data_IF_214182333340
#
_entry.id   IF_214182333340
#
_cell.length_a   1.000
_cell.length_b   1.000
_cell.length_c   1.000
_cell.angle_alpha   90.00
_cell.angle_beta   90.00
_cell.angle_gamma   90.00
#
_symmetry.space_group_name_H-M   'P 1'
#
loop_
_entity.id
_entity.type
_entity.pdbx_description
1 polymer ?
#
# COMPACT_ATOMS: atom_id res chain seq x y z
N UNK A 1 -31.15 21.25 -22.13
CA UNK A 1 -31.23 20.52 -21.03
C UNK A 1 -29.71 21.43 -20.55
N UNK A 2 -30.73 21.42 -19.74
CA UNK A 2 -29.42 22.30 -18.28
C UNK A 2 -28.62 21.04 -17.92
N UNK A 3 -27.46 21.15 -18.04
CA UNK A 3 -26.52 20.52 -17.80
C UNK A 3 -26.62 20.11 -15.96
N UNK A 4 -26.70 19.29 -15.35
CA UNK A 4 -26.95 19.67 -13.71
C UNK A 4 -24.92 19.79 -13.04
N UNK A 5 -25.53 21.20 -12.59
CA UNK A 5 -24.24 22.12 -12.23
C UNK A 5 -24.52 21.08 -10.82
N UNK A 6 -23.52 19.87 -10.62
CA UNK A 6 -22.59 19.61 -9.92
C UNK A 6 -22.10 20.59 -9.54
N UNK A 7 -22.77 21.13 -7.99
CA UNK A 7 -21.75 21.89 -7.28
C UNK A 7 -20.17 21.62 -7.29
N UNK A 8 -19.54 22.18 -7.19
CA UNK A 8 -18.19 21.89 -7.01
C UNK A 8 -17.75 21.39 -5.50
N UNK A 9 -17.40 20.12 -4.96
CA UNK A 9 -16.99 20.17 -3.64
C UNK A 9 -16.20 21.39 -3.30
N UNK A 10 -16.44 22.08 -2.47
CA UNK A 10 -16.50 22.90 -1.44
C UNK A 10 -15.97 23.28 -0.59
N UNK A 11 -14.10 23.35 -0.74
CA UNK A 11 -12.72 23.30 0.01
C UNK A 11 -12.72 24.16 0.96
N UNK A 12 -13.87 24.97 1.28
CA UNK A 12 -13.71 25.86 2.17
C UNK A 12 -13.97 25.58 3.85
N UNK A 13 -13.86 24.54 4.23
CA UNK A 13 -13.47 23.91 5.22
C UNK A 13 -12.28 23.81 6.66
N UNK A 14 -12.03 24.75 6.77
CA UNK A 14 -10.45 25.11 7.38
C UNK A 14 -10.21 23.54 8.48
N UNK A 15 -11.39 23.69 9.40
CA UNK A 15 -11.40 22.67 10.35
C UNK A 15 -11.43 21.14 10.31
N UNK A 16 -11.87 21.22 8.67
CA UNK A 16 -12.42 19.54 8.36
C UNK A 16 -10.80 19.44 7.29
N UNK A 17 -10.42 20.19 6.76
CA UNK A 17 -8.77 20.42 5.61
C UNK A 17 -7.30 19.55 7.39
N UNK A 18 -7.73 20.31 8.53
CA UNK A 18 -7.05 19.82 9.94
C UNK A 18 -7.43 18.49 9.84
N UNK A 19 -8.51 18.48 10.22
CA UNK A 19 -8.64 17.38 11.01
C UNK A 19 -8.34 15.50 9.76
N UNK A 20 -8.85 16.22 8.60
CA UNK A 20 -8.16 14.81 7.57
C UNK A 20 -7.12 14.84 7.49
N UNK A 21 -6.32 16.45 7.46
CA UNK A 21 -4.66 15.58 7.21
C UNK A 21 -4.20 15.15 8.51
N UNK A 22 -4.60 15.42 9.92
CA UNK A 22 -4.28 15.12 11.04
C UNK A 22 -4.83 13.17 10.85
N UNK A 23 -5.75 13.20 10.51
CA UNK A 23 -6.47 11.91 10.58
C UNK A 23 -5.65 10.90 9.85
N UNK A 24 -4.91 11.41 8.67
CA UNK A 24 -4.38 10.12 7.41
C UNK A 24 -2.93 10.53 7.62
N UNK A 25 -2.18 11.20 8.97
CA UNK A 25 -0.91 11.34 9.44
C UNK A 25 -0.97 10.18 10.60
N UNK A 26 -1.78 10.22 11.47
CA UNK A 26 -1.52 9.43 12.24
C UNK A 26 -1.88 8.19 11.95
N UNK A 27 -2.63 7.65 10.99
CA UNK A 27 -3.13 6.48 10.40
C UNK A 27 -1.65 5.49 9.51
N UNK A 28 -1.05 6.72 9.10
CA UNK A 28 0.46 6.13 8.19
C UNK A 28 1.13 5.93 8.83
N UNK A 29 1.37 7.25 10.02
CA UNK A 29 2.92 6.90 10.69
C UNK A 29 2.68 5.47 11.73
N UNK A 30 1.28 5.49 12.20
CA UNK A 30 1.05 3.98 12.87
C UNK A 30 0.94 2.65 11.64
N UNK A 31 1.32 3.02 10.48
CA UNK A 31 1.32 1.83 9.99
C UNK A 31 2.76 1.82 9.53
N UNK A 32 3.54 2.85 9.18
CA UNK A 32 5.48 2.50 9.43
C UNK A 32 5.36 2.20 10.93
N UNK A 33 5.12 2.28 11.64
CA UNK A 33 5.60 2.18 13.24
C UNK A 33 5.30 0.51 12.74
N UNK A 34 4.25 -0.04 12.95
CA UNK A 34 3.68 -1.49 13.20
C UNK A 34 4.50 -2.02 12.12
N UNK A 35 4.97 -1.83 10.80
CA UNK A 35 5.88 -2.16 9.65
C UNK A 35 7.22 -2.19 10.60
N UNK A 36 8.12 -1.58 10.86
CA UNK A 36 9.08 -1.65 11.36
C UNK A 36 9.12 -2.51 12.39
N UNK A 37 8.09 -2.80 13.27
CA UNK A 37 7.57 -3.31 14.41
C UNK A 37 8.03 -5.13 14.09
N UNK A 38 6.74 -5.35 13.41
CA UNK A 38 6.67 -6.50 12.23
C UNK A 38 7.75 -7.51 12.37
N UNK A 39 9.09 -6.39 11.44
CA UNK A 39 10.29 -6.84 11.18
C UNK A 39 11.38 -7.05 12.30
N UNK A 40 11.10 -6.20 13.35
CA UNK A 40 11.81 -6.87 14.60
C UNK A 40 11.44 -7.68 15.03
N UNK A 41 9.95 -8.14 15.42
CA UNK A 41 9.38 -9.49 16.11
C UNK A 41 10.39 -10.25 15.23
N UNK A 42 10.21 -10.04 13.82
CA UNK A 42 10.54 -11.63 13.19
C UNK A 42 11.72 -11.64 13.24
N UNK A 43 12.56 -10.81 13.29
CA UNK A 43 14.12 -11.24 12.97
C UNK A 43 14.86 -10.94 11.98
N UNK A 44 13.75 -10.05 11.30
CA UNK A 44 14.34 -9.68 9.57
C UNK A 44 14.67 -8.52 9.64
N UNK A 45 15.85 -8.55 9.10
CA UNK A 45 17.01 -7.44 8.73
C UNK A 45 15.87 -6.48 7.99
N UNK A 46 16.31 -5.01 8.06
CA UNK A 46 16.24 -3.93 7.27
C UNK A 46 16.54 -4.15 5.90
N UNK A 47 15.81 -4.20 4.82
CA UNK A 47 16.07 -3.69 3.48
C UNK A 47 15.95 -1.85 3.28
N UNK A 48 16.13 -2.02 2.32
CA UNK A 48 16.49 -0.44 1.49
C UNK A 48 14.90 -0.08 1.22
N UNK A 49 13.91 -0.95 1.32
CA UNK A 49 12.57 -0.10 1.15
C UNK A 49 12.44 -0.03 2.34
N UNK A 50 12.75 -0.20 3.46
CA UNK A 50 12.47 0.71 5.07
C UNK A 50 13.07 1.68 5.04
N UNK A 51 14.18 1.94 4.54
CA UNK A 51 14.50 3.05 4.68
C UNK A 51 14.15 4.21 4.05
N UNK A 52 13.89 4.04 2.95
CA UNK A 52 13.21 4.55 1.93
C UNK A 52 11.64 5.11 1.87
N UNK A 53 10.89 4.16 2.84
CA UNK A 53 9.72 4.59 3.51
C UNK A 53 9.72 5.63 4.92
N UNK A 54 10.76 4.93 5.44
CA UNK A 54 11.27 5.96 6.43
C UNK A 54 11.13 7.82 6.53
N UNK A 55 12.08 7.66 5.47
CA UNK A 55 12.23 8.93 4.32
C UNK A 55 10.99 9.55 4.13
N UNK A 56 10.31 8.74 3.18
CA UNK A 56 8.94 9.02 2.82
C UNK A 56 8.00 9.87 3.90
N UNK A 57 7.98 8.59 4.89
CA UNK A 57 7.18 9.38 6.08
C UNK A 57 7.85 10.57 6.47
N UNK A 58 9.12 10.87 6.87
CA UNK A 58 9.40 11.93 7.06
C UNK A 58 8.73 13.13 6.50
N UNK A 59 9.54 12.77 5.04
CA UNK A 59 8.69 14.12 4.27
C UNK A 59 7.02 14.49 4.32
N UNK A 60 6.21 13.26 4.10
CA UNK A 60 4.87 13.06 4.35
C UNK A 60 4.90 13.81 5.86
N UNK A 61 4.93 14.27 6.58
CA UNK A 61 5.23 14.23 7.90
C UNK A 61 5.08 15.99 7.56
N UNK A 62 6.14 16.52 6.75
CA UNK A 62 6.33 17.98 6.79
C UNK A 62 5.08 18.71 5.63
N UNK A 63 4.54 17.78 4.64
CA UNK A 63 3.58 18.10 4.33
C UNK A 63 2.17 18.01 4.81
N UNK A 64 1.83 17.52 5.63
CA UNK A 64 1.36 17.74 6.96
C UNK A 64 1.35 18.96 7.79
N UNK A 65 2.08 19.25 7.92
CA UNK A 65 2.62 20.48 8.74
C UNK A 65 2.50 21.50 7.92
N UNK A 66 3.19 21.61 6.70
CA UNK A 66 2.97 22.66 5.93
C UNK A 66 1.36 22.96 5.60
N UNK A 67 0.50 21.73 5.09
CA UNK A 67 -0.97 22.42 5.04
C UNK A 67 -1.42 22.97 6.14
N UNK A 68 -1.21 22.16 7.56
CA UNK A 68 -1.75 22.95 8.85
C UNK A 68 -1.21 24.12 8.80
N UNK A 69 -0.45 24.65 8.49
CA UNK A 69 0.58 26.04 8.37
C UNK A 69 -0.11 27.24 7.72
N UNK A 70 -0.59 26.31 6.23
CA UNK A 70 -1.09 27.26 5.10
C UNK A 70 -2.52 27.62 5.59
N UNK A 71 -2.99 26.61 6.13
CA UNK A 71 -4.46 27.05 7.00
C UNK A 71 -4.78 28.13 7.84
N UNK A 72 -3.54 28.19 8.52
CA UNK A 72 -3.50 29.17 9.74
C UNK A 72 -3.29 30.72 8.81
N UNK A 73 -2.11 30.61 8.05
CA UNK A 73 -1.81 31.84 7.51
C UNK A 73 -2.87 32.40 6.34
N UNK A 74 -4.15 31.62 6.47
CA UNK A 74 -5.45 31.78 5.13
C UNK A 74 -4.88 31.63 3.68
N UNK A 75 -3.97 30.75 3.78
CA UNK A 75 -3.18 30.76 2.58
C UNK A 75 -4.18 29.67 1.59
N UNK A 76 -4.47 28.42 2.42
CA UNK A 76 -5.56 27.85 2.04
C UNK A 76 -6.58 27.37 2.94
N UNK A 77 -7.66 26.81 2.65
CA UNK A 77 -9.19 26.39 2.77
C UNK A 77 -10.66 27.73 3.27
N UNK A 78 -9.66 28.55 3.16
CA UNK A 78 -10.76 30.11 2.90
C UNK A 78 -10.83 30.95 1.45
N UNK A 79 -12.02 30.88 0.86
CA UNK A 79 -11.90 31.96 -0.07
C UNK A 79 -11.37 33.20 -0.48
N UNK A 80 -11.03 33.70 -1.65
CA UNK A 80 -10.47 34.77 -1.73
C UNK A 80 -11.51 35.82 -0.88
N UNK A 81 -12.58 35.93 -1.17
CA UNK A 81 -13.50 36.64 -0.80
C UNK A 81 -14.04 36.83 0.43
N UNK A 82 -13.85 35.65 1.39
CA UNK A 82 -14.03 35.88 2.94
C UNK A 82 -13.60 37.15 3.39
N UNK A 83 -12.54 37.39 3.34
CA UNK A 83 -11.38 38.42 3.88
C UNK A 83 -10.88 39.90 3.51
N UNK A 84 -11.55 40.20 2.09
CA UNK A 84 -11.19 41.61 1.49
C UNK A 84 -11.66 42.86 1.51
N UNK A 85 -11.50 43.73 2.36
CA UNK A 85 -11.88 45.04 1.45
C UNK A 85 -10.81 45.94 0.97
N UNK A 86 -9.53 45.18 0.92
CA UNK A 86 -8.43 46.07 0.29
C UNK A 86 -7.43 45.06 -0.73
N UNK A 87 -7.38 45.73 -2.38
CA UNK A 87 -6.09 44.76 -3.09
C UNK A 87 -5.09 44.68 -2.55
N UNK A 88 -4.18 45.21 -1.44
CA UNK A 88 -2.67 45.05 -1.29
C UNK A 88 -2.97 43.99 -0.41
N UNK A 89 -3.92 43.32 0.44
CA UNK A 89 -3.85 42.58 1.56
C UNK A 89 -3.75 41.06 0.30
N UNK A 90 -4.37 41.19 -1.01
CA UNK A 90 -4.74 40.24 -2.02
C UNK A 90 -3.40 39.64 -2.04
N UNK A 91 -2.91 40.38 -2.59
CA UNK A 91 -1.26 40.65 -3.69
C UNK A 91 -0.40 39.50 -2.45
N UNK A 92 -0.68 40.05 -1.11
CA UNK A 92 0.17 39.15 0.16
C UNK A 92 -0.17 38.02 0.28
N UNK A 93 -1.17 37.55 0.38
CA UNK A 93 -2.40 36.17 0.55
C UNK A 93 -1.63 35.52 -0.87
N UNK A 94 -1.40 35.98 -1.85
CA UNK A 94 -1.18 35.10 -2.59
C UNK A 94 -0.14 34.38 -3.22
N UNK A 95 0.68 35.78 -2.47
CA UNK A 95 2.26 35.67 -2.54
C UNK A 95 2.82 34.55 -1.73
N UNK A 96 2.03 34.54 -0.31
CA UNK A 96 2.58 33.19 0.88
C UNK A 96 1.64 31.99 0.07
N UNK A 97 0.47 31.85 -0.24
CA UNK A 97 0.01 30.77 -0.85
C UNK A 97 0.73 30.22 -1.89
N UNK A 98 1.05 30.52 -3.12
CA UNK A 98 2.41 30.17 -4.20
C UNK A 98 3.39 29.66 -3.64
N UNK A 99 4.09 30.10 -2.34
CA UNK A 99 5.28 29.88 -1.59
C UNK A 99 5.16 28.52 -0.56
N UNK A 100 4.18 28.36 -0.40
CA UNK A 100 3.49 27.27 0.39
C UNK A 100 3.13 26.07 -0.61
N UNK A 101 2.86 26.41 -2.07
CA UNK A 101 2.17 25.32 -2.37
C UNK A 101 3.61 25.10 -3.77
N UNK A 102 4.22 25.34 -3.61
CA UNK A 102 5.73 25.46 -4.69
C UNK A 102 6.59 24.21 -3.48
N UNK A 103 6.41 24.46 -2.21
CA UNK A 103 7.22 24.22 -1.56
C UNK A 103 6.27 22.86 -1.04
N UNK A 104 5.26 22.34 -1.25
CA UNK A 104 4.00 21.23 -0.94
C UNK A 104 4.38 20.68 -2.37
N UNK A 105 4.47 20.97 -3.16
CA UNK A 105 4.60 20.42 -4.60
C UNK A 105 5.85 20.17 -4.66
N UNK A 106 6.84 20.44 -4.08
CA UNK A 106 8.38 19.54 -4.76
C UNK A 106 8.51 18.63 -3.56
N UNK A 107 8.19 18.59 -2.22
CA UNK A 107 7.65 17.76 -1.00
C UNK A 107 7.14 16.65 -1.80
N UNK A 108 6.12 16.57 -2.06
CA UNK A 108 4.96 15.84 -2.49
C UNK A 108 5.72 14.64 -3.94
N UNK A 109 5.73 15.18 -4.96
CA UNK A 109 6.84 14.66 -5.56
C UNK A 109 7.80 14.06 -5.10
N UNK A 110 8.90 14.30 -4.23
CA UNK A 110 9.90 13.88 -3.82
C UNK A 110 9.44 12.80 -2.75
N UNK A 111 7.79 12.76 -2.19
CA UNK A 111 7.68 11.49 -1.53
C UNK A 111 6.81 10.66 -2.07
N UNK A 112 5.88 11.04 -3.00
CA UNK A 112 5.52 10.36 -4.36
C UNK A 112 7.08 9.34 -4.70
N UNK A 113 7.60 9.77 -5.22
CA UNK A 113 8.90 8.86 -5.80
C UNK A 113 9.10 7.61 -4.64
N UNK A 114 9.69 8.65 -3.64
CA UNK A 114 9.91 7.40 -2.43
C UNK A 114 9.31 6.55 -2.23
N UNK A 115 8.05 7.13 -2.25
CA UNK A 115 6.97 5.42 -1.87
C UNK A 115 7.07 4.36 -3.56
N UNK A 116 6.89 4.91 -4.30
CA UNK A 116 7.18 4.14 -5.51
C UNK A 116 8.52 2.97 -5.59
N UNK A 117 9.35 3.89 -5.19
CA UNK A 117 11.05 3.23 -5.03
C UNK A 117 10.71 2.37 -3.56
N UNK A 118 10.36 2.30 -2.79
CA UNK A 118 10.21 1.35 -1.52
C UNK A 118 9.19 0.41 -2.03
N UNK A 119 8.11 0.30 -2.74
CA UNK A 119 7.58 -0.92 -3.08
C UNK A 119 7.97 -1.76 -4.18
N UNK A 120 8.65 -0.72 -4.92
CA UNK A 120 9.36 -1.58 -5.95
C UNK A 120 10.84 -2.71 -5.57
N UNK A 121 11.76 -1.27 -4.73
CA UNK A 121 12.47 -2.45 -4.06
C UNK A 121 12.04 -3.73 -3.13
N UNK A 122 11.22 -3.26 -2.28
CA UNK A 122 9.57 -4.59 -1.64
C UNK A 122 9.69 -5.48 -2.88
N UNK A 123 9.44 -5.62 -3.54
CA UNK A 123 9.31 -6.29 -4.97
C UNK A 123 10.20 -7.31 -5.25
N UNK A 124 11.49 -6.17 -5.53
CA UNK A 124 12.76 -6.93 -6.06
C UNK A 124 12.77 -8.03 -5.24
N UNK A 125 13.12 -8.18 -3.63
CA UNK A 125 13.57 -8.63 -2.55
C UNK A 125 12.26 -9.99 -2.28
N UNK A 126 11.07 -9.70 -2.84
CA UNK A 126 10.41 -10.71 -2.45
C UNK A 126 10.17 -11.68 -3.98
N UNK A 127 10.47 -11.35 -4.79
CA UNK A 127 10.41 -12.41 -6.23
C UNK A 127 11.79 -12.35 -6.49
N UNK A 128 12.16 -13.91 -7.04
CA UNK A 128 13.19 -14.68 -7.56
C UNK A 128 13.67 -14.54 -8.61
N UNK A 129 12.17 -14.31 -9.53
CA UNK A 129 12.45 -14.74 -11.25
C UNK A 129 13.20 -13.28 -11.96
N UNK A 130 14.21 -13.80 -12.91
CA UNK A 130 15.39 -13.03 -13.15
C UNK A 130 14.36 -11.95 -14.63
N UNK A 131 13.53 -12.69 -15.26
CA UNK A 131 12.47 -11.47 -15.90
C UNK A 131 12.35 -10.59 -14.99
N UNK A 132 11.37 -10.69 -13.98
CA UNK A 132 10.22 -9.80 -13.49
C UNK A 132 11.45 -9.17 -12.69
N UNK A 133 12.67 -9.43 -12.18
CA UNK A 133 13.73 -8.44 -12.05
C UNK A 133 14.68 -7.67 -12.88
N UNK A 134 14.58 -7.93 -13.82
CA UNK A 134 14.99 -6.64 -14.92
C UNK A 134 13.74 -5.87 -15.29
N UNK A 135 12.86 -6.17 -15.46
CA UNK A 135 11.69 -5.17 -15.64
C UNK A 135 11.76 -4.79 -14.31
N UNK A 136 10.95 -4.69 -13.26
CA UNK A 136 11.66 -3.76 -11.99
C UNK A 136 12.88 -2.98 -11.94
N UNK A 137 14.18 -3.80 -12.61
CA UNK A 137 15.29 -2.77 -12.84
C UNK A 137 14.80 -1.58 -13.69
N UNK A 138 14.47 -1.61 -14.71
CA UNK A 138 13.93 -0.52 -15.68
C UNK A 138 13.26 0.01 -15.16
N UNK A 139 11.84 -0.10 -14.54
CA UNK A 139 10.82 0.46 -13.81
C UNK A 139 11.48 1.39 -12.95
N UNK A 140 12.55 0.95 -11.80
CA UNK A 140 13.02 1.91 -10.76
C UNK A 140 13.69 3.00 -11.33
N UNK A 141 14.31 2.77 -12.47
CA UNK A 141 15.21 3.35 -13.41
C UNK A 141 14.32 4.68 -13.89
N UNK A 142 12.96 4.06 -14.16
CA UNK A 142 12.27 5.54 -14.53
C UNK A 142 11.80 6.05 -13.59
N UNK A 143 11.54 5.20 -12.24
CA UNK A 143 10.80 5.84 -11.33
C UNK A 143 11.93 7.38 -10.99
N UNK A 144 13.15 6.87 -10.58
CA UNK A 144 14.37 7.61 -10.50
C UNK A 144 14.35 9.32 -11.51
N UNK A 145 14.38 8.82 -12.45
CA UNK A 145 14.23 9.77 -13.77
C UNK A 145 13.36 10.66 -13.50
N UNK A 146 11.87 10.38 -13.30
CA UNK A 146 10.68 10.61 -13.12
C UNK A 146 10.74 11.69 -12.09
N UNK A 147 10.88 11.30 -10.95
CA UNK A 147 11.01 11.88 -9.43
C UNK A 147 12.40 13.40 -9.62
N UNK A 148 13.40 13.04 -10.13
CA UNK A 148 14.51 13.84 -10.55
C UNK A 148 14.30 14.98 -11.36
N UNK A 149 13.40 14.66 -12.62
CA UNK A 149 13.19 15.49 -13.43
C UNK A 149 12.15 16.86 -13.37
N UNK A 150 11.01 16.02 -12.61
CA UNK A 150 9.50 17.17 -12.21
C UNK A 150 10.04 18.04 -10.85
N UNK A 151 11.16 17.25 -9.72
CA UNK A 151 11.77 18.05 -8.96
C UNK A 151 12.62 19.26 -9.57
N UNK A 152 13.12 18.79 -10.92
CA UNK A 152 14.43 19.98 -11.39
C UNK A 152 13.26 20.50 -11.84
N UNK A 153 12.45 20.33 -12.86
CA UNK A 153 11.41 21.69 -13.65
C UNK A 153 10.74 22.21 -12.71
N UNK A 154 10.44 21.94 -11.10
CA UNK A 154 9.62 23.28 -10.13
C UNK A 154 10.99 23.96 -9.60
N UNK A 155 12.20 23.49 -9.49
CA UNK A 155 13.47 24.47 -9.32
C UNK A 155 14.10 25.25 -10.06
N UNK A 156 13.09 24.25 -10.98
CA UNK A 156 14.57 25.12 -12.49
C UNK A 156 12.81 26.01 -13.29
N UNK A 157 11.96 25.96 -13.00
CA UNK A 157 10.78 26.95 -14.32
C UNK A 157 10.92 27.99 -13.94
N UNK A 158 11.59 28.85 -13.29
CA UNK A 158 12.17 30.48 -13.89
C UNK A 158 13.59 30.49 -14.58
N UNK A 159 14.15 29.25 -14.59
CA UNK A 159 15.36 29.09 -15.47
C UNK A 159 16.44 29.55 -14.44
N UNK A 160 17.42 30.59 -15.00
CA UNK A 160 18.71 31.31 -14.16
C UNK A 160 18.16 32.34 -12.23
N UNK A 161 16.93 32.75 -13.01
CA UNK A 161 16.36 33.44 -11.62
C UNK A 161 16.14 32.81 -11.07
N UNK A 162 16.53 32.17 -10.08
CA UNK A 162 15.99 31.03 -8.53
C UNK A 162 15.20 32.05 -7.54
N UNK A 163 15.59 33.40 -7.87
CA UNK A 163 14.92 34.57 -6.95
C UNK A 163 13.58 35.08 -7.20
N UNK A 164 13.46 34.96 -8.73
CA UNK A 164 12.28 35.20 -9.14
C UNK A 164 11.06 33.87 -8.81
N UNK A 165 11.37 32.66 -8.38
CA UNK A 165 10.07 31.48 -7.70
C UNK A 165 10.12 32.38 -6.53
N UNK A 166 10.90 32.83 -5.62
CA UNK A 166 10.54 32.85 -4.27
C UNK A 166 10.50 34.75 -4.20
N UNK A 167 9.95 34.84 -5.35
CA UNK A 167 9.91 36.72 -5.55
C UNK A 167 8.68 37.32 -5.46
N UNK A 168 8.27 38.58 -5.96
CA UNK A 168 6.82 39.11 -5.74
C UNK A 168 6.19 38.62 -7.38
N UNK A 169 4.77 38.25 -7.23
CA UNK A 169 4.22 38.21 -8.25
C UNK A 169 4.16 38.51 -9.49
N UNK A 170 5.07 39.60 -9.95
CA UNK A 170 4.85 40.36 -11.06
C UNK A 170 6.41 39.61 -11.56
N UNK A 171 7.56 39.62 -10.83
CA UNK A 171 9.12 39.29 -10.98
C UNK A 171 8.60 37.28 -11.64
N UNK A 172 7.68 36.88 -10.97
CA UNK A 172 7.63 35.42 -11.51
C UNK A 172 6.86 35.13 -12.76
N UNK A 173 5.65 36.76 -13.01
CA UNK A 173 5.36 36.65 -14.38
C UNK A 173 6.27 36.82 -15.77
N UNK A 174 7.45 37.96 -15.37
CA UNK A 174 7.93 38.54 -15.57
C UNK A 174 9.29 37.32 -16.44
N UNK A 175 9.81 36.52 -15.32
CA UNK A 175 10.71 35.34 -15.71
C UNK A 175 10.57 34.12 -15.67
N UNK A 176 8.89 33.58 -15.56
CA UNK A 176 9.43 32.24 -15.29
C UNK A 176 8.27 31.95 -16.46
N UNK A 177 8.08 30.79 -17.46
CA UNK A 177 7.54 30.21 -18.25
C UNK A 177 5.80 29.82 -17.63
N UNK A 178 4.87 29.31 -18.63
CA UNK A 178 3.79 28.94 -18.29
C UNK A 178 3.80 27.70 -17.43
N UNK A 179 3.49 27.42 -15.81
CA UNK A 179 3.74 26.15 -15.13
C UNK A 179 2.79 24.98 -16.10
N UNK A 180 1.94 25.92 -16.96
CA UNK A 180 0.94 24.72 -17.29
C UNK A 180 0.79 23.23 -17.93
N UNK A 181 2.06 23.39 -18.69
CA UNK A 181 2.34 22.51 -19.67
C UNK A 181 3.18 21.28 -18.81
N UNK A 182 3.93 22.13 -17.57
CA UNK A 182 4.57 20.79 -16.79
C UNK A 182 3.59 20.28 -16.06
N UNK A 183 2.74 21.19 -15.28
CA UNK A 183 1.53 20.64 -14.37
C UNK A 183 0.94 19.54 -15.20
N UNK A 184 0.62 19.31 -16.31
CA UNK A 184 -0.13 18.23 -17.21
C UNK A 184 0.59 17.05 -17.65
N UNK A 185 1.57 17.72 -17.84
CA UNK A 185 3.02 16.61 -18.34
C UNK A 185 3.20 15.39 -16.78
N UNK A 186 3.70 16.63 -15.37
CA UNK A 186 3.46 15.90 -14.05
C UNK A 186 2.34 14.73 -13.38
N UNK A 187 1.31 15.60 -14.04
CA UNK A 187 0.16 15.15 -12.94
C UNK A 187 -0.53 13.91 -14.10
N UNK A 188 -0.52 13.74 -15.36
CA UNK A 188 -0.47 12.67 -16.32
C UNK A 188 0.27 11.46 -16.20
N UNK A 189 1.44 11.96 -16.05
CA UNK A 189 2.64 11.12 -15.75
C UNK A 189 2.35 9.76 -14.07
N UNK A 190 1.93 10.84 -13.19
CA UNK A 190 2.21 10.15 -12.04
C UNK A 190 1.04 9.32 -11.80
N UNK A 191 -0.10 9.51 -12.33
CA UNK A 191 -1.35 8.70 -12.58
C UNK A 191 -1.19 8.21 -13.23
N UNK A 192 -0.36 7.86 -14.72
CA UNK A 192 0.18 6.62 -15.28
C UNK A 192 1.07 5.61 -14.30
N UNK A 193 2.25 6.51 -13.56
CA UNK A 193 3.06 6.16 -12.97
C UNK A 193 2.57 4.67 -11.83
N UNK A 194 1.44 5.10 -11.20
CA UNK A 194 0.52 4.81 -9.85
C UNK A 194 -0.24 3.46 -10.17
N UNK A 195 -0.78 3.55 -11.92
CA UNK A 195 -0.84 2.61 -12.18
C UNK A 195 -0.09 1.75 -12.73
N UNK A 196 0.59 1.48 -13.28
CA UNK A 196 1.23 0.39 -13.70
C UNK A 196 2.25 0.00 -12.47
N UNK A 197 2.46 0.66 -11.15
CA UNK A 197 3.52 0.62 -9.73
C UNK A 197 2.74 -0.45 -9.30
N UNK A 198 0.70 0.10 -9.14
CA UNK A 198 -0.09 -1.04 -8.73
C UNK A 198 -0.15 -2.03 -9.75
N UNK A 199 -0.14 -2.56 -10.71
CA UNK A 199 -0.49 -3.88 -11.91
C UNK A 199 0.39 -4.78 -11.54
N UNK A 200 1.62 -4.21 -11.14
CA UNK A 200 3.43 -5.09 -11.62
C UNK A 200 3.01 -6.12 -10.19
N UNK A 201 2.42 -6.11 -8.88
CA UNK A 201 2.14 -7.43 -8.09
C UNK A 201 1.16 -8.20 -8.68
N UNK A 202 0.63 -8.05 -9.51
CA UNK A 202 -1.01 -8.90 -9.74
C UNK A 202 -1.40 -10.15 -10.44
N UNK A 203 0.44 -10.49 -11.75
CA UNK A 203 0.34 -11.41 -11.84
C UNK A 203 0.86 -12.49 -10.98
N UNK A 204 1.52 -11.93 -10.21
CA UNK A 204 2.22 -12.78 -9.51
C UNK A 204 1.64 -13.43 -8.28
N UNK A 205 1.08 -12.36 -7.79
CA UNK A 205 0.01 -12.80 -7.19
C UNK A 205 -1.35 -13.89 -7.58
N UNK A 206 -1.58 -13.09 -8.82
CA UNK A 206 -2.61 -14.49 -9.41
C UNK A 206 -1.84 -16.10 -9.57
N UNK A 207 -0.39 -16.43 -9.80
CA UNK A 207 0.41 -17.49 -9.73
C UNK A 207 0.91 -18.25 -8.59
N UNK A 208 0.31 -17.40 -7.22
CA UNK A 208 0.66 -18.10 -6.47
C UNK A 208 -0.36 -18.87 -5.50
N UNK A 209 -0.32 -20.24 -5.90
CA UNK A 209 -1.26 -20.99 -4.57
C UNK A 209 -1.25 -20.31 -2.91
N UNK A 210 -1.78 -19.39 -2.63
CA UNK A 210 -1.77 -18.77 -1.11
C UNK A 210 -3.19 -19.16 -0.90
N UNK A 211 -2.77 -19.59 0.72
CA UNK A 211 -4.39 -19.75 1.57
C UNK A 211 -4.99 -18.61 1.55
N UNK A 212 -6.91 -19.04 2.00
CA UNK A 212 -8.04 -17.91 1.64
C UNK A 212 -7.26 -16.94 2.88
N UNK A 213 -6.91 -17.25 4.04
CA UNK A 213 -6.51 -15.88 4.96
C UNK A 213 -5.61 -14.63 3.93
N UNK A 214 -4.46 -15.69 3.90
CA UNK A 214 -3.20 -14.62 3.34
C UNK A 214 -3.64 -14.11 1.93
N UNK A 215 -4.76 -14.88 0.96
CA UNK A 215 -5.17 -14.13 -0.41
C UNK A 215 -6.33 -12.88 -0.35
N UNK A 216 -7.08 -13.13 0.91
CA UNK A 216 -7.62 -11.75 1.47
C UNK A 216 -6.89 -10.36 1.85
N UNK A 217 -5.99 -10.97 2.85
CA UNK A 217 -5.16 -9.70 3.26
C UNK A 217 -4.09 -9.13 2.00
N UNK A 218 -3.74 -9.67 1.19
CA UNK A 218 -3.09 -9.39 -0.67
C UNK A 218 -4.27 -8.48 -1.19
N UNK A 219 -5.35 -9.19 -1.09
CA UNK A 219 -6.03 -8.28 -1.79
C UNK A 219 -6.70 -7.12 -1.40
N UNK A 220 -6.76 -7.35 0.03
CA UNK A 220 -6.71 -5.86 0.96
C UNK A 220 -5.73 -4.71 0.56
N UNK A 221 -4.33 -4.90 0.46
CA UNK A 221 -3.36 -4.25 0.67
C UNK A 221 -3.61 -3.59 -1.13
N UNK A 222 -3.96 -4.16 -2.00
CA UNK A 222 -4.38 -4.04 -3.37
C UNK A 222 -5.47 -3.10 -3.53
N UNK A 223 -6.35 -3.27 -2.63
CA UNK A 223 -7.43 -2.20 -2.69
C UNK A 223 -7.34 -0.82 -2.36
N UNK A 224 -6.14 -0.88 -1.01
CA UNK A 224 -5.69 0.28 -0.98
C UNK A 224 -5.15 1.37 -1.62
N UNK A 225 -3.86 0.28 -2.35
CA UNK A 225 -3.09 0.45 -3.74
C UNK A 225 -4.12 1.20 -4.56
N UNK A 226 -5.37 0.87 -5.02
CA UNK A 226 -5.69 1.53 -5.72
C UNK A 226 -6.76 2.52 -5.57
N UNK A 227 -7.02 2.82 -4.15
CA UNK A 227 -7.48 3.88 -3.40
C UNK A 227 -6.62 5.22 -3.51
N UNK A 228 -5.24 5.09 -3.43
CA UNK A 228 -4.18 5.87 -3.98
C UNK A 228 -4.28 6.36 -5.94
N UNK A 229 -4.23 5.26 -6.47
CA UNK A 229 -4.44 5.68 -7.85
C UNK A 229 -6.00 6.69 -8.19
N UNK A 230 -6.86 6.17 -7.39
CA UNK A 230 -7.77 6.68 -7.35
C UNK A 230 -7.89 8.57 -6.81
N UNK A 231 -6.88 8.62 -6.09
CA UNK A 231 -6.58 9.82 -5.39
C UNK A 231 -5.92 10.68 -6.39
N UNK A 232 -5.01 9.93 -7.19
CA UNK A 232 -3.99 10.77 -8.50
C UNK A 232 -5.01 11.09 -9.34
N UNK A 233 -5.89 10.23 -9.72
CA UNK A 233 -7.11 10.71 -11.09
C UNK A 233 -8.11 11.68 -10.25
N UNK A 234 -8.25 11.93 -9.01
CA UNK A 234 -8.99 13.24 -8.32
C UNK A 234 -8.37 14.40 -8.60
N UNK A 235 -6.97 14.36 -7.93
CA UNK A 235 -6.00 15.36 -8.73
C UNK A 235 -5.89 15.67 -9.40
N UNK A 236 -5.67 15.00 -10.85
CA UNK A 236 -5.49 15.16 -12.18
C UNK A 236 -6.86 15.93 -12.80
N UNK A 237 -8.19 15.06 -12.52
CA UNK A 237 -9.18 15.99 -12.90
C UNK A 237 -9.67 17.54 -12.94
N UNK A 238 -8.96 17.95 -11.04
CA UNK A 238 -9.38 18.98 -10.57
C UNK A 238 -8.10 19.37 -11.26
N UNK A 239 -6.63 19.45 -11.77
CA UNK A 239 -6.12 20.31 -12.08
C UNK A 239 -6.53 20.42 -13.73
N UNK A 240 -7.00 19.32 -14.14
CA UNK A 240 -7.74 19.51 -15.73
C UNK A 240 -8.77 20.64 -15.57
N UNK A 241 -9.89 20.70 -15.05
CA UNK A 241 -10.56 21.32 -14.76
C UNK A 241 -10.59 23.43 -14.51
N UNK A 242 -9.10 23.42 -13.09
CA UNK A 242 -8.71 24.38 -13.26
C UNK A 242 -8.26 25.01 -14.62
N UNK A 243 -6.88 24.41 -15.35
CA UNK A 243 -6.68 24.78 -16.31
C UNK A 243 -7.02 25.03 -17.47
N UNK A 244 -8.93 24.72 -17.60
CA UNK A 244 -9.55 25.14 -19.28
C UNK A 244 -10.66 26.12 -18.39
N UNK A 245 -10.79 26.37 -17.27
CA UNK A 245 -11.19 27.46 -16.83
C UNK A 245 -12.54 27.26 -17.03
N UNK A 246 -13.37 26.12 -16.51
CA UNK A 246 -14.16 25.38 -15.81
C UNK A 246 -14.55 25.02 -14.53
N UNK A 247 -13.83 25.70 -13.68
CA UNK A 247 -14.08 25.75 -12.42
C UNK A 247 -14.68 28.03 -11.96
N UNK A 248 -15.91 27.60 -11.35
CA UNK A 248 -16.39 28.74 -10.98
C UNK A 248 -16.01 29.25 -9.96
N UNK A 249 -14.96 28.39 -8.81
CA UNK A 249 -14.71 28.70 -7.39
C UNK A 249 -13.20 29.23 -8.22
N UNK A 250 -12.78 29.81 -6.41
CA UNK A 250 -11.44 30.70 -6.86
C UNK A 250 -10.65 30.13 -6.74
N UNK A 251 -9.42 30.79 -6.79
CA UNK A 251 -8.04 30.26 -7.24
C UNK A 251 -7.34 29.14 -6.14
N UNK A 252 -7.67 30.01 -4.50
CA UNK A 252 -7.13 29.10 -3.58
C UNK A 252 -7.75 28.35 -3.08
N UNK A 253 -9.68 27.73 -3.88
CA UNK A 253 -10.10 26.99 -3.36
C UNK A 253 -9.50 25.53 -4.07
N UNK A 254 -9.72 26.23 -5.33
CA UNK A 254 -8.59 25.24 -6.72
C UNK A 254 -7.06 24.42 -5.92
N UNK A 255 -6.48 25.25 -5.74
CA UNK A 255 -5.11 24.99 -4.47
C UNK A 255 -5.14 24.28 -3.82
N UNK A 256 -6.54 24.29 -2.84
CA UNK A 256 -6.72 23.40 -1.41
C UNK A 256 -6.83 22.17 -1.98
N UNK A 257 -7.94 22.28 -2.80
CA UNK A 257 -8.45 20.56 -3.47
C UNK A 257 -7.04 19.88 -4.16
N UNK A 258 -6.34 20.42 -4.84
CA UNK A 258 -5.29 19.91 -4.99
C UNK A 258 -4.05 19.41 -3.87
N UNK A 259 -4.19 20.05 -3.49
CA UNK A 259 -3.25 19.77 -2.03
C UNK A 259 -4.11 19.10 -1.06
N UNK A 260 -5.09 18.79 -1.35
CA UNK A 260 -5.54 17.66 0.12
C UNK A 260 -5.65 16.04 -1.14
N UNK A 261 -6.06 16.11 -1.86
CA UNK A 261 -5.65 15.03 -2.78
C UNK A 261 -4.53 14.56 -3.13
N UNK A 262 -3.38 14.98 -3.24
CA UNK A 262 -2.17 14.80 -3.30
C UNK A 262 -1.51 14.19 -1.59
N UNK A 263 -2.04 15.45 -0.50
CA UNK A 263 -1.77 14.47 0.41
C UNK A 263 -2.33 13.24 0.39
N UNK A 264 -3.66 12.74 0.30
CA UNK A 264 -4.26 11.79 0.39
C UNK A 264 -3.59 10.63 0.01
N UNK A 265 -3.34 11.00 -1.47
CA UNK A 265 -2.34 9.99 -2.52
C UNK A 265 -1.11 9.74 -1.42
N UNK A 266 0.14 10.55 -0.84
CA UNK A 266 0.84 10.58 -0.22
C UNK A 266 0.55 9.26 1.00
N UNK A 267 -0.12 9.54 1.62
CA UNK A 267 -1.11 8.59 2.99
C UNK A 267 -0.76 7.42 2.60
N UNK A 268 -1.80 7.65 1.72
CA UNK A 268 -2.87 6.68 1.27
C UNK A 268 -1.62 4.97 0.38
N UNK A 269 -0.90 5.97 -0.34
CA UNK A 269 0.08 5.21 -0.54
C UNK A 269 1.19 4.76 -0.09
N UNK A 270 1.24 5.07 1.56
CA UNK A 270 2.65 4.87 1.99
C UNK A 270 1.69 3.96 3.07
N UNK A 271 0.62 3.44 3.40
CA UNK A 271 -0.26 2.51 3.96
C UNK A 271 -0.37 1.57 3.19
N UNK A 272 -0.16 1.39 1.68
CA UNK A 272 -0.07 0.43 0.85
C UNK A 272 1.02 -0.34 0.55
N UNK A 273 1.99 0.61 1.10
CA UNK A 273 3.31 0.18 0.82
C UNK A 273 3.49 -0.77 1.93
N UNK A 274 2.90 -0.54 3.06
CA UNK A 274 3.27 -0.92 4.43
C UNK A 274 2.70 -2.45 4.63
N UNK A 275 1.46 -2.49 3.81
CA UNK A 275 1.06 -3.41 3.50
C UNK A 275 1.03 -5.19 3.50
N UNK A 276 2.53 -5.59 2.51
CA UNK A 276 2.82 -6.75 2.44
C UNK A 276 3.65 -7.33 3.54
N UNK A 277 4.22 -6.19 4.39
CA UNK A 277 5.15 -6.71 5.61
C UNK A 277 4.20 -6.57 6.76
N UNK A 278 2.94 -5.79 7.00
CA UNK A 278 1.98 -5.94 8.05
C UNK A 278 0.89 -7.41 7.59
N UNK A 279 1.02 -7.76 6.86
CA UNK A 279 -0.06 -9.15 6.12
C UNK A 279 -0.08 -10.46 7.54
N UNK A 280 1.48 -10.74 7.98
CA UNK A 280 1.23 -11.79 8.48
C UNK A 280 1.28 -11.11 10.71
N UNK A 281 1.19 -10.21 10.79
CA UNK A 281 0.72 -9.48 11.96
C UNK A 281 -0.82 -9.17 11.58
N UNK A 282 -1.50 -8.90 11.02
CA UNK A 282 -3.06 -8.58 10.67
C UNK A 282 -3.56 -10.06 10.58
N UNK A 283 -3.05 -10.83 10.41
CA UNK A 283 -3.44 -12.62 10.34
C UNK A 283 -3.77 -13.30 11.61
N UNK A 284 -2.83 -12.32 12.71
CA UNK A 284 -2.72 -13.25 14.26
C UNK A 284 -3.40 -12.19 14.72
N UNK A 285 -3.72 -11.03 14.82
CA UNK A 285 -4.62 -9.79 15.11
C UNK A 285 -5.98 -10.06 15.01
N UNK A 286 -6.50 -10.27 13.78
CA UNK A 286 -7.60 -10.67 13.24
C UNK A 286 -8.68 -12.27 13.71
N UNK A 287 -8.94 -12.23 15.01
CA UNK A 287 -9.39 -13.98 14.48
C UNK A 287 -9.98 -14.18 13.33
N UNK A 288 -10.44 -15.66 12.94
CA UNK A 288 -10.79 -15.75 11.86
C UNK A 288 -12.15 -15.95 11.52
N UNK A 289 -12.84 -15.82 13.07
CA UNK A 289 -14.17 -15.60 12.35
C UNK A 289 -14.76 -14.22 12.03
N UNK A 290 -13.73 -13.06 12.86
CA UNK A 290 -14.16 -11.89 12.03
C UNK A 290 -13.56 -11.44 10.81
N UNK A 291 -12.88 -12.56 10.08
CA UNK A 291 -12.43 -12.13 8.52
C UNK A 291 -12.91 -12.96 7.84
N UNK A 292 -14.02 -13.93 8.30
CA UNK A 292 -14.98 -14.66 7.61
C UNK A 292 -16.02 -14.15 7.29
N UNK A 293 -16.46 -13.30 8.74
CA UNK A 293 -17.38 -12.43 8.36
C UNK A 293 -17.27 -10.98 7.93
N UNK A 294 -16.23 -10.45 7.67
CA UNK A 294 -15.37 -9.43 6.92
C UNK A 294 -15.65 -10.18 5.03
N UNK A 295 -15.47 -10.86 5.18
CA UNK A 295 -15.02 -12.14 3.75
C UNK A 295 -16.93 -11.46 3.04
N UNK A 296 -17.81 -12.17 4.28
CA UNK A 296 -18.99 -12.45 3.75
C UNK A 296 -19.87 -11.41 3.63
N UNK A 297 -19.30 -10.05 4.52
CA UNK A 297 -19.94 -9.31 4.21
C UNK A 297 -19.70 -8.46 2.70
N UNK A 298 -18.20 -8.60 2.40
CA UNK A 298 -18.00 -8.41 0.75
C UNK A 298 -18.33 -8.62 -0.13
N UNK A 299 -19.17 -9.98 0.17
CA UNK A 299 -19.74 -10.74 -0.86
C UNK A 299 -18.10 -11.35 -1.97
N UNK A 300 -17.19 -11.51 -1.27
CA UNK A 300 -16.00 -12.18 -2.03
C UNK A 300 -16.00 -13.83 -1.94
N UNK A 301 -17.50 -14.55 -2.60
CA UNK A 301 -17.86 -15.40 -2.51
C UNK A 301 -16.59 -16.10 -3.72
N UNK A 302 -15.58 -16.79 -3.27
CA UNK A 302 -14.53 -17.46 -3.97
C UNK A 302 -15.33 -18.94 -4.07
N UNK A 303 -16.06 -19.28 -4.79
CA UNK A 303 -16.83 -20.23 -5.53
C UNK A 303 -15.66 -21.78 -5.34
N UNK A 304 -15.58 -22.50 -4.43
CA UNK A 304 -14.06 -23.35 -4.49
C UNK A 304 -14.50 -24.74 -3.57
N UNK A 305 -15.37 -25.66 -4.28
CA UNK A 305 -15.68 -26.93 -3.57
C UNK A 305 -15.91 -27.29 -1.61
N UNK A 306 -17.45 -27.53 -1.98
CA UNK A 306 -17.68 -28.93 -1.20
C UNK A 306 -16.51 -29.61 -1.10
N UNK A 307 -15.79 -29.86 -0.46
CA UNK A 307 -15.28 -31.07 0.29
C UNK A 307 -14.78 -31.72 2.01
N UNK A 308 -16.11 -31.59 2.29
CA UNK A 308 -15.99 -32.51 3.51
C UNK A 308 -17.47 -33.15 3.56
N UNK A 309 -17.82 -33.94 2.26
CA UNK A 309 -18.48 -34.62 2.60
C UNK A 309 -17.24 -36.19 2.78
N UNK A 310 -17.69 -36.58 3.90
CA UNK A 310 -16.60 -37.66 4.33
C UNK A 310 -17.33 -38.37 3.97
N UNK A 311 -17.01 -39.90 2.88
CA UNK A 311 -17.83 -40.79 2.08
C UNK A 311 -18.26 -41.86 3.70
N UNK A 312 -19.87 -41.50 3.76
CA UNK A 312 -20.27 -42.30 4.19
C UNK A 312 -20.33 -43.88 4.07
N UNK A 313 -19.44 -44.59 4.46
CA UNK A 313 -19.39 -45.84 4.37
C UNK A 313 -18.22 -46.64 5.28
N UNK A 314 -18.49 -45.81 6.31
CA UNK A 314 -18.07 -46.45 8.04
C UNK A 314 -18.94 -46.16 9.41
N UNK A 315 -20.13 -46.56 8.77
CA UNK A 315 -21.27 -46.24 9.56
C UNK A 315 -20.63 -47.39 10.85
N UNK A 316 -20.26 -46.89 11.89
CA UNK A 316 -19.66 -47.80 12.98
C UNK A 316 -20.95 -48.38 13.82
N UNK A 317 -21.14 -49.55 13.86
CA UNK A 317 -22.18 -50.38 14.18
C UNK A 317 -22.53 -49.98 15.64
N UNK A 318 -23.29 -49.54 15.85
CA UNK A 318 -24.03 -49.27 17.14
C UNK A 318 -23.87 -50.09 18.43
N UNK A 319 -23.72 -50.21 19.19
CA UNK A 319 -23.51 -50.75 20.74
C UNK A 319 -24.50 -51.95 21.10
N UNK A 320 -25.24 -52.75 20.55
CA UNK A 320 -26.10 -53.45 20.79
C UNK A 320 -25.87 -54.89 20.19
N UNK A 321 -24.48 -54.32 19.29
CA UNK A 321 -24.01 -55.94 18.32
C UNK A 321 -23.51 -56.51 19.16
N UNK A 322 -22.66 -56.37 19.92
CA UNK A 322 -21.58 -56.87 20.88
C UNK A 322 -21.99 -58.29 21.66
N UNK A 323 -23.43 -58.38 21.98
CA UNK A 323 -23.82 -59.18 22.88
C UNK A 323 -24.24 -60.73 22.36
N UNK A 324 -23.88 -61.08 20.46
CA UNK A 324 -24.90 -62.28 20.17
C UNK A 324 -23.38 -62.59 19.44
N UNK A 325 -22.13 -62.16 18.78
CA UNK A 325 -21.27 -62.40 18.68
C UNK A 325 -20.27 -63.27 20.05
N UNK A 326 -20.59 -63.58 21.30
CA UNK A 326 -19.91 -64.09 22.27
C UNK A 326 -20.12 -65.57 22.85
N UNK A 327 -21.83 -65.76 21.91
CA UNK A 327 -22.56 -67.08 22.23
C UNK A 327 -21.91 -67.76 21.12
N UNK A 328 -21.08 -67.29 20.11
CA UNK A 328 -21.07 -68.13 18.92
C UNK A 328 -19.35 -68.96 18.60
N UNK A 329 -18.53 -68.38 19.39
CA UNK A 329 -16.84 -68.92 19.42
C UNK A 329 -16.46 -69.95 20.36
N UNK A 330 -17.68 -70.23 21.26
CA UNK A 330 -17.47 -71.74 22.37
C UNK A 330 -17.21 -73.25 21.67
N UNK A 331 -17.66 -73.60 20.26
CA UNK A 331 -18.17 -74.31 19.57
C UNK A 331 -16.99 -74.74 18.45
N UNK A 332 -15.70 -73.85 18.12
CA UNK A 332 -14.88 -74.19 17.35
C UNK A 332 -13.53 -74.86 17.84
N UNK A 333 -13.29 -75.38 18.76
CA UNK A 333 -11.84 -75.65 19.68
C UNK A 333 -11.85 -77.33 19.62
N UNK A 334 -11.46 -77.76 18.13
CA UNK A 334 -10.68 -78.85 17.97
C UNK A 334 -9.80 -79.14 17.00
N UNK A 335 -8.31 -79.66 16.83
CA UNK A 335 -7.59 -80.10 16.16
C UNK A 335 -7.03 -78.64 15.21
N UNK A 336 -5.48 -78.31 14.96
CA UNK A 336 -4.64 -79.40 15.38
C UNK A 336 -3.65 -78.88 14.47
N UNK A 337 -2.41 -78.95 15.03
CA UNK A 337 -0.79 -79.14 14.44
C UNK A 337 -0.17 -77.60 13.95
N UNK A 338 1.03 -77.63 14.15
CA UNK A 338 2.94 -77.12 13.37
C UNK A 338 2.91 -75.34 13.27
N UNK A 339 3.88 -75.48 13.80
CA UNK A 339 4.52 -74.13 14.33
C UNK A 339 5.20 -73.61 13.05
N UNK A 340 6.57 -73.22 12.97
CA UNK A 340 7.05 -72.01 14.33
C UNK A 340 7.38 -70.50 14.12
N UNK A 341 7.49 -69.49 15.13
CA UNK A 341 7.92 -68.64 15.02
C UNK A 341 9.57 -67.94 14.15
N UNK A 342 9.44 -66.76 13.94
CA UNK A 342 10.31 -65.94 13.42
C UNK A 342 10.60 -64.84 12.92
N UNK A 343 9.77 -63.66 12.67
CA UNK A 343 9.92 -62.47 12.29
C UNK A 343 10.37 -60.96 12.44
N UNK A 344 10.36 -61.06 14.17
CA UNK A 344 10.70 -59.98 15.02
C UNK A 344 11.43 -59.47 15.08
N UNK A 345 13.00 -59.83 14.53
CA UNK A 345 14.01 -59.60 14.92
C UNK A 345 15.31 -58.66 13.81
N UNK A 346 14.15 -58.65 12.78
CA UNK A 346 15.48 -57.95 11.70
C UNK A 346 14.84 -56.49 11.20
N UNK A 347 14.07 -55.77 12.20
CA UNK A 347 14.41 -54.55 11.69
C UNK A 347 14.95 -53.58 13.05
N UNK A 348 15.92 -53.76 14.33
CA UNK A 348 15.92 -53.42 15.18
C UNK A 348 17.73 -53.57 15.01
N UNK A 349 18.45 -54.43 14.12
CA UNK A 349 19.95 -54.85 14.00
C UNK A 349 20.40 -53.28 12.72
N UNK A 350 19.42 -52.71 11.75
CA UNK A 350 20.06 -51.93 10.60
C UNK A 350 19.74 -50.69 11.14
N UNK A 351 19.55 -50.23 12.89
CA UNK A 351 19.71 -48.80 12.93
C UNK A 351 20.85 -48.44 13.69
N UNK A 352 21.28 -49.59 14.09
CA UNK A 352 22.65 -49.66 14.80
C UNK A 352 23.77 -49.21 14.05
N UNK A 353 24.03 -49.76 12.67
CA UNK A 353 24.62 -50.06 12.22
C UNK A 353 25.34 -48.43 11.38
N UNK A 354 23.86 -47.94 11.31
CA UNK A 354 23.98 -46.15 10.41
C UNK A 354 24.16 -45.09 11.33
N UNK A 355 24.70 -45.56 12.77
CA UNK A 355 25.12 -44.61 13.50
C UNK A 355 26.45 -44.41 13.75
N UNK A 356 27.40 -45.73 13.59
CA UNK A 356 28.58 -46.11 13.71
C UNK A 356 29.30 -45.25 12.53
N UNK A 357 28.80 -45.15 11.33
CA UNK A 357 29.42 -44.14 10.48
C UNK A 357 29.20 -42.99 10.55
N UNK A 358 29.05 -42.24 11.02
CA UNK A 358 29.00 -40.95 11.49
C UNK A 358 30.35 -40.43 12.96
N UNK A 359 31.01 -41.19 13.37
CA UNK A 359 32.07 -41.05 13.87
C UNK A 359 33.70 -41.40 13.99
N UNK A 360 33.79 -40.78 12.86
CA UNK A 360 35.17 -41.29 12.26
C UNK A 360 36.03 -40.56 12.54
N UNK A 361 37.79 -40.41 12.99
CA UNK A 361 38.44 -39.35 13.69
C UNK A 361 39.03 -38.62 13.85
N UNK A 362 39.66 -37.08 14.49
CA UNK A 362 40.64 -36.37 15.04
C UNK A 362 41.67 -36.91 14.71
N UNK A 363 42.68 -36.74 14.04
CA UNK A 363 44.18 -36.15 14.39
C UNK A 363 44.58 -35.82 13.09
N UNK A 364 45.21 -34.24 13.52
CA UNK A 364 46.81 -33.90 14.19
C UNK A 364 46.44 -32.51 14.73
#
# INVERSE_FOLDING_TARGET
MSQPQLSPPEYDSPGGLIAGSVIMWIISTLCVGLRFYSKRWKRQGYITADWLILVAAVFATGMTVMEIYGVKEQALGYPLGASIEDPKAVNGRLNKAKHIELSFLLLGIATLGLIKLSVCFLFWHLFARVVFRRFLMVWIAVIIVWTLSFVLAGLLECGSHLKALFGQPQAYLDHCGSAIPTGYAMVGSDVATDFITLLIPIPVIFSMKMDRRTRFLTLLTFMIGALSVGASIAKAYIYIKASLGLWTSDAISMLTGLSIWNLAEVHIGIVAACGPTLRPILARILPTESLLSLMSLLGVSSNTSKQNELPSFVKMPDADSAEQLQAGVEKVGSKGADGPRGVRQYEMESWNDAESERRGPHHV
#
